data_IF_063337409393
#
_entry.id   IF_063337409393
#
_cell.length_a   1.000
_cell.length_b   1.000
_cell.length_c   1.000
_cell.angle_alpha   90.00
_cell.angle_beta   90.00
_cell.angle_gamma   90.00
#
_symmetry.space_group_name_H-M   'P 1'
#
loop_
_entity.id
_entity.type
_entity.pdbx_description
1 polymer ?
#
# COMPACT_ATOMS: atom_id res chain seq x y z
N UNK A 1 3.07 -3.47 -9.13
CA UNK A 1 1.82 -3.73 -8.01
C UNK A 1 2.09 -4.13 -7.09
N UNK A 2 1.58 -3.70 -6.27
CA UNK A 2 0.89 -5.16 -4.75
C UNK A 2 -0.57 -4.76 -4.82
N UNK A 3 -1.43 -5.90 -4.43
CA UNK A 3 -2.91 -5.89 -4.11
C UNK A 3 -2.60 -6.58 -2.62
N UNK A 4 -3.65 -5.96 -1.86
CA UNK A 4 -4.05 -6.81 -0.55
C UNK A 4 -5.70 -7.01 -0.26
N UNK A 5 -5.91 -8.04 -0.09
CA UNK A 5 -7.58 -8.15 0.46
C UNK A 5 -8.25 -7.48 1.72
N UNK A 6 -7.09 -7.67 2.96
CA UNK A 6 -7.53 -6.49 4.00
C UNK A 6 -6.02 -5.28 3.94
N UNK A 7 -7.07 -3.94 3.87
CA UNK A 7 -6.33 -3.33 4.30
C UNK A 7 -5.33 -3.23 4.95
N UNK A 8 -5.31 -3.38 6.24
CA UNK A 8 -4.01 -3.30 7.31
C UNK A 8 -3.26 -3.73 6.54
N UNK A 9 -3.16 -5.19 6.32
CA UNK A 9 -2.02 -5.74 5.27
C UNK A 9 -2.06 -5.01 4.02
N UNK A 10 -1.79 -4.69 3.02
CA UNK A 10 -1.38 -3.70 2.30
C UNK A 10 -0.92 -2.33 2.71
N UNK A 11 -1.49 -1.53 3.74
CA UNK A 11 -0.91 -0.43 4.57
C UNK A 11 0.72 -1.12 4.92
N UNK A 12 0.52 -2.36 6.32
CA UNK A 12 1.65 -2.48 6.84
C UNK A 12 2.51 -2.90 5.85
N UNK A 13 2.46 -3.88 4.61
CA UNK A 13 3.75 -3.94 3.50
C UNK A 13 3.76 -2.42 2.75
N UNK A 14 3.30 -1.51 2.58
CA UNK A 14 3.43 -0.27 2.03
C UNK A 14 4.58 0.69 2.66
N UNK A 15 4.32 0.74 4.06
CA UNK A 15 5.51 1.22 4.89
C UNK A 15 6.60 0.50 5.72
N UNK A 16 6.41 -0.90 5.56
CA UNK A 16 7.74 -1.58 6.09
C UNK A 16 8.37 -1.32 4.61
N UNK A 17 7.79 -1.69 3.38
CA UNK A 17 8.89 -1.70 1.62
C UNK A 17 9.17 -0.30 1.59
N UNK A 18 9.07 0.89 2.00
CA UNK A 18 8.92 2.07 2.24
C UNK A 18 10.25 2.52 3.10
N UNK A 19 10.27 1.83 4.20
CA UNK A 19 11.09 1.93 5.21
C UNK A 19 12.33 1.32 4.90
N UNK A 20 12.39 0.24 4.01
CA UNK A 20 13.63 -0.82 3.67
C UNK A 20 13.98 -0.15 2.66
N UNK A 21 13.10 0.35 1.64
CA UNK A 21 13.63 1.35 0.69
C UNK A 21 14.71 2.71 1.11
N UNK A 22 14.61 3.02 2.29
CA UNK A 22 14.94 3.99 2.67
C UNK A 22 16.54 3.51 2.70
N UNK A 23 16.81 2.37 3.56
CA UNK A 23 17.97 2.04 4.11
C UNK A 23 18.79 1.31 3.10
N UNK A 24 18.01 0.52 1.98
CA UNK A 24 19.10 -0.34 0.74
C UNK A 24 19.06 0.36 -0.41
N UNK A 25 17.99 1.29 -0.94
CA UNK A 25 18.32 1.93 -2.16
C UNK A 25 18.80 3.71 -1.89
N UNK A 26 19.25 3.76 -1.06
CA UNK A 26 19.11 5.72 -0.61
C UNK A 26 20.48 6.31 -1.68
N UNK A 27 20.53 7.13 -2.12
CA UNK A 27 19.06 8.20 -1.98
C UNK A 27 17.78 8.20 -2.32
N UNK A 28 17.25 7.21 -2.86
CA UNK A 28 16.21 6.71 -3.97
C UNK A 28 15.15 7.01 -3.16
N UNK A 29 13.92 7.48 -3.37
CA UNK A 29 12.99 7.30 -2.71
C UNK A 29 11.72 7.13 -3.04
N UNK A 30 10.74 6.08 -2.72
CA UNK A 30 9.97 5.37 -3.40
C UNK A 30 8.28 6.37 -3.05
N UNK A 31 7.67 6.12 -4.00
CA UNK A 31 6.51 7.02 -4.44
C UNK A 31 5.04 5.82 -4.16
N UNK A 32 4.46 5.91 -3.09
CA UNK A 32 3.50 4.81 -2.89
C UNK A 32 2.07 5.73 -2.86
N UNK A 33 1.01 5.34 -3.74
CA UNK A 33 -0.48 5.65 -3.60
C UNK A 33 -1.45 4.33 -3.43
N UNK A 34 -2.26 4.30 -1.89
CA UNK A 34 -2.91 3.41 -2.03
C UNK A 34 -4.32 4.22 -2.25
N UNK A 35 -5.22 3.04 -2.87
CA UNK A 35 -6.68 3.00 -2.69
C UNK A 35 -7.32 1.78 -2.43
N UNK A 36 -8.34 1.63 -1.80
CA UNK A 36 -9.19 0.51 -1.28
C UNK A 36 -10.61 0.66 -2.09
N UNK A 37 -11.26 -0.10 -2.88
CA UNK A 37 -12.63 -0.51 -3.56
C UNK A 37 -12.42 -1.36 -4.26
N UNK A 38 -13.30 -1.64 -5.12
CA UNK A 38 -13.96 -2.78 -5.64
C UNK A 38 -13.24 -2.98 -7.11
N UNK A 39 -12.67 -4.17 -7.22
CA UNK A 39 -11.64 -4.10 -9.00
C UNK A 39 -12.31 -5.35 -9.20
N UNK A 40 -11.55 -5.76 -10.66
CA UNK A 40 -11.38 -7.03 -11.11
C UNK A 40 -11.02 -7.31 -11.88
N UNK A 41 -10.19 -8.61 -11.59
CA UNK A 41 -8.93 -9.68 -11.93
C UNK A 41 -9.65 -9.98 -13.35
N UNK A 42 -8.62 -9.70 -13.90
CA UNK A 42 -8.46 -9.08 -15.53
C UNK A 42 -6.91 -10.14 -16.00
N UNK A 43 -7.36 -11.56 -16.79
CA UNK A 43 -6.48 -12.10 -17.21
C UNK A 43 -5.52 -13.29 -16.48
N UNK A 44 -6.05 -13.09 -15.03
CA UNK A 44 -5.42 -14.01 -13.87
C UNK A 44 -4.69 -13.21 -13.04
N UNK A 45 -3.78 -11.59 -13.43
CA UNK A 45 -2.82 -11.48 -12.90
C UNK A 45 -3.08 -10.10 -12.70
N UNK A 46 -3.87 -9.08 -13.87
CA UNK A 46 -4.20 -7.98 -13.64
C UNK A 46 -5.46 -7.43 -12.98
N UNK A 47 -5.13 -6.42 -12.24
CA UNK A 47 -6.46 -5.57 -11.76
C UNK A 47 -6.99 -4.49 -12.66
N UNK A 48 -7.95 -3.99 -12.66
CA UNK A 48 -8.65 -3.27 -13.65
C UNK A 48 -10.25 -2.83 -12.93
N UNK A 49 -10.12 -1.15 -12.41
CA UNK A 49 -11.09 -0.83 -11.81
C UNK A 49 -10.85 0.61 -11.48
N UNK A 50 -11.52 1.53 -10.67
CA UNK A 50 -11.67 2.76 -9.79
C UNK A 50 -10.21 2.44 -8.95
N UNK A 51 -10.04 1.54 -8.06
CA UNK A 51 -9.13 1.65 -7.21
C UNK A 51 -8.06 1.44 -7.54
N UNK A 52 -7.22 0.86 -8.54
CA UNK A 52 -5.89 0.63 -9.15
C UNK A 52 -5.38 2.35 -10.07
N UNK A 53 -6.71 2.29 -10.39
CA UNK A 53 -6.57 4.08 -11.00
C UNK A 53 -6.08 5.37 -10.41
N UNK A 54 -7.16 4.97 -8.78
CA UNK A 54 -6.86 5.80 -8.03
C UNK A 54 -5.11 6.05 -7.39
N UNK A 55 -4.97 4.72 -6.89
CA UNK A 55 -3.83 4.23 -6.63
C UNK A 55 -2.56 4.70 -7.25
N UNK A 56 -2.25 4.29 -8.71
CA UNK A 56 -1.55 4.74 -9.43
C UNK A 56 -1.71 7.13 -9.29
N UNK A 57 -2.74 7.03 -9.58
CA UNK A 57 -2.22 8.86 -9.44
C UNK A 57 -2.18 9.08 -8.02
N UNK A 58 -2.43 8.63 -7.11
CA UNK A 58 -1.95 8.76 -6.14
C UNK A 58 -0.57 8.94 -5.80
N UNK A 59 0.19 7.41 -6.76
CA UNK A 59 1.47 7.31 -6.76
C UNK A 59 1.72 8.15 -7.46
N UNK A 60 1.85 8.74 -8.64
CA UNK A 60 2.39 10.38 -9.33
C UNK A 60 2.37 11.21 -8.53
N UNK A 61 1.58 11.26 -7.50
CA UNK A 61 1.49 12.70 -6.33
C UNK A 61 2.60 12.81 -5.19
N UNK A 62 2.80 11.54 -4.92
CA UNK A 62 3.83 11.12 -3.43
C UNK A 62 5.37 11.28 -3.46
N UNK A 63 5.65 12.30 -4.65
CA UNK A 63 6.70 12.78 -4.62
C UNK A 63 7.23 13.37 -3.49
N UNK A 64 8.24 12.91 -3.11
CA UNK A 64 9.08 14.14 -1.79
C UNK A 64 7.85 13.60 -0.55
N UNK A 65 6.80 13.07 -0.58
CA UNK A 65 5.64 13.01 0.26
C UNK A 65 6.03 11.90 1.55
N UNK A 66 6.10 10.53 0.39
CA UNK A 66 6.24 8.96 1.25
C UNK A 66 4.99 8.42 0.56
N UNK A 67 4.24 7.99 1.88
CA UNK A 67 3.22 6.91 1.50
C UNK A 67 1.35 7.80 1.73
N UNK A 68 0.50 8.00 0.45
CA UNK A 68 -0.45 8.71 0.07
C UNK A 68 -1.21 7.58 -0.04
N UNK A 69 -2.47 7.73 0.71
CA UNK A 69 -3.99 7.24 0.68
C UNK A 69 -5.20 8.15 0.80
N UNK A 70 -5.78 8.20 -0.23
CA UNK A 70 -7.39 8.78 0.17
C UNK A 70 -7.94 8.78 1.42
N UNK A 71 -8.14 9.78 1.99
CA UNK A 71 -8.35 10.00 3.31
C UNK A 71 -10.01 9.17 3.38
N UNK A 72 -10.76 9.32 3.00
CA UNK A 72 -12.42 8.22 2.71
C UNK A 72 -12.30 7.17 2.68
N UNK A 73 -11.39 6.52 2.17
CA UNK A 73 -10.88 5.10 2.10
C UNK A 73 -10.14 4.43 3.16
N UNK A 74 -9.84 5.47 4.36
CA UNK A 74 -9.31 4.80 5.21
C UNK A 74 -10.56 3.68 6.53
N UNK A 75 -10.51 2.55 6.53
CA UNK A 75 -11.22 1.80 7.32
C UNK A 75 -10.68 1.13 8.32
N UNK A 76 -8.83 1.22 8.21
CA UNK A 76 -8.54 0.78 9.76
C UNK A 76 -7.01 0.81 9.77
N UNK A 77 -6.23 1.68 10.45
CA UNK A 77 -5.57 2.14 10.38
C UNK A 77 -3.97 0.49 11.65
N UNK A 78 -3.25 -0.13 10.79
CA UNK A 78 -2.43 -1.34 11.61
C UNK A 78 -2.04 0.34 13.26
N UNK A 79 -1.60 -1.05 14.24
CA UNK A 79 -1.07 -0.13 15.19
C UNK A 79 0.41 0.46 14.64
N UNK A 80 0.57 1.41 15.70
CA UNK A 80 1.72 2.14 15.55
C UNK A 80 1.55 3.55 14.11
N UNK A 81 0.60 3.34 13.16
CA UNK A 81 0.32 3.83 12.27
C UNK A 81 -0.65 5.23 11.96
N UNK A 82 -0.15 6.48 11.96
CA UNK A 82 -1.33 7.21 11.37
C UNK A 82 -1.83 7.89 10.80
N UNK A 83 -2.53 8.38 10.07
CA UNK A 83 -3.21 9.55 8.81
C UNK A 83 -2.87 10.65 9.40
N UNK A 84 -2.05 11.67 8.61
CA UNK A 84 -2.05 12.66 8.85
C UNK A 84 -2.39 13.21 8.00
N UNK A 85 -3.46 14.54 7.96
CA UNK A 85 -3.98 14.90 6.77
C UNK A 85 -3.09 15.78 5.75
N UNK A 86 -3.23 15.86 4.30
CA UNK A 86 -2.74 16.21 3.32
C UNK A 86 -3.87 17.57 2.58
N UNK A 87 -3.47 18.14 1.98
CA UNK A 87 -4.30 19.53 1.50
C UNK A 87 -4.60 18.32 0.07
N UNK A 88 -5.98 18.74 -0.18
CA UNK A 88 -6.78 17.54 -1.12
C UNK A 88 -6.14 17.81 -2.69
N UNK A 89 -6.02 17.13 -3.44
CA UNK A 89 -5.32 17.02 -4.57
C UNK A 89 -6.03 16.65 -5.85
N UNK A 90 -6.26 17.52 -6.69
CA UNK A 90 -6.84 17.52 -7.60
C UNK A 90 -5.80 16.51 -8.90
N UNK A 91 -6.55 15.29 -9.11
CA UNK A 91 -5.99 14.22 -9.62
C UNK A 91 -6.48 14.17 -11.40
N UNK A 92 -5.44 14.05 -11.86
CA UNK A 92 -5.96 13.46 -13.69
C UNK A 92 -7.04 12.91 -13.45
N UNK A 93 -7.86 12.79 -14.27
CA UNK A 93 -9.38 12.20 -14.80
C UNK A 93 -9.95 11.77 -13.30
N UNK A 94 -10.41 12.57 -12.19
CA UNK A 94 -10.74 12.78 -11.15
C UNK A 94 -11.45 14.23 -11.12
N UNK A 95 -13.50 14.25 -11.45
CA UNK A 95 -14.06 15.07 -11.24
C UNK A 95 -14.02 15.88 -10.27
N UNK A 96 -14.02 15.60 -9.04
CA UNK A 96 -13.43 17.04 -7.41
C UNK A 96 -12.34 16.59 -7.36
N UNK A 97 -11.50 17.39 -6.23
CA UNK A 97 -10.27 17.32 -5.77
C UNK A 97 -10.76 15.71 -4.48
N UNK A 98 -9.54 14.88 -4.51
CA UNK A 98 -9.57 14.28 -3.56
C UNK A 98 -8.61 14.91 -2.19
N UNK A 99 -9.84 14.43 -0.71
CA UNK A 99 -8.78 14.31 0.25
C UNK A 99 -7.93 13.33 0.40
N UNK A 100 -6.49 13.71 0.64
CA UNK A 100 -5.94 12.72 1.11
C UNK A 100 -5.02 12.70 2.22
N UNK A 101 -4.36 12.03 2.63
CA UNK A 101 -3.51 11.56 4.22
C UNK A 101 -2.30 11.35 3.56
N UNK A 102 -1.37 11.35 4.80
CA UNK A 102 0.12 10.85 4.41
C UNK A 102 0.01 9.71 5.58
N UNK A 103 0.79 8.70 5.40
CA UNK A 103 0.28 7.47 6.36
C UNK A 103 1.93 7.37 7.03
N UNK A 104 1.90 7.77 8.20
CA UNK A 104 2.92 7.81 8.60
C UNK A 104 3.23 6.85 10.17
N UNK A 105 4.33 6.70 10.76
CA UNK A 105 4.85 5.87 11.70
C UNK A 105 5.18 4.17 11.32
N UNK A 106 5.35 3.08 12.16
CA UNK A 106 5.61 2.27 12.36
C UNK A 106 4.31 0.99 12.74
N UNK A 107 4.43 0.15 11.59
CA UNK A 107 3.53 -0.98 11.84
C UNK A 107 3.96 -2.11 13.02
N UNK A 108 3.13 -2.19 13.88
CA UNK A 108 3.74 -3.27 14.40
C UNK A 108 3.31 -4.74 14.31
N UNK A 109 4.24 -4.99 13.59
CA UNK A 109 3.97 -6.68 13.25
C UNK A 109 3.71 -8.42 14.15
N UNK A 110 2.78 -8.30 14.31
CA UNK A 110 2.82 -9.40 15.13
C UNK A 110 3.45 -10.61 14.91
N UNK A 111 3.92 -11.23 15.38
CA UNK A 111 4.57 -12.85 14.79
C UNK A 111 3.52 -13.73 14.05
N UNK A 112 3.09 -13.30 12.76
CA UNK A 112 1.78 -14.36 12.21
C UNK A 112 2.89 -15.93 11.92
N UNK A 113 3.37 -16.31 12.87
CA UNK A 113 3.59 -17.88 12.55
C UNK A 113 2.80 -18.55 11.12
N UNK A 114 3.53 -17.77 10.12
CA UNK A 114 3.16 -18.45 9.02
C UNK A 114 3.45 -19.93 8.71
N UNK A 115 2.48 -21.05 9.64
CA UNK A 115 2.60 -22.57 9.07
C UNK A 115 1.85 -22.86 8.02
N UNK A 116 1.75 -21.96 6.69
CA UNK A 116 1.52 -22.47 5.72
C UNK A 116 2.64 -23.09 4.82
N UNK A 117 3.78 -22.50 4.87
CA UNK A 117 4.87 -22.76 4.49
C UNK A 117 5.86 -24.18 4.68
N UNK A 118 5.01 -25.11 5.69
CA UNK A 118 5.59 -26.51 6.34
C UNK A 118 5.39 -27.32 5.15
N UNK A 119 4.54 -27.29 3.62
CA UNK A 119 4.39 -28.28 2.80
C UNK A 119 5.21 -28.31 1.78
N UNK A 120 6.44 -27.65 1.98
CA UNK A 120 7.15 -27.23 0.65
C UNK A 120 8.79 -28.00 1.16
N UNK A 121 9.03 -28.31 1.97
CA UNK A 121 10.31 -29.03 2.48
C UNK A 121 10.21 -30.47 2.61
N UNK A 122 10.11 -31.62 1.05
CA UNK A 122 10.16 -32.66 1.14
C UNK A 122 11.65 -32.68 1.04
N UNK A 123 12.05 -33.44 2.13
CA UNK A 123 13.82 -33.91 2.77
C UNK A 123 13.83 -34.74 1.78
N UNK A 124 14.74 -34.69 0.81
CA UNK A 124 15.11 -35.23 -0.20
C UNK A 124 16.59 -36.05 0.99
N UNK A 125 16.18 -37.39 1.37
CA UNK A 125 16.95 -37.69 1.99
C UNK A 125 17.33 -39.00 1.01
N UNK A 126 18.48 -39.13 1.08
CA UNK A 126 19.73 -39.30 0.04
C UNK A 126 20.02 -41.30 0.89
#
# INVERSE_FOLDING_TARGET
MAVAVEQIEGITFALELDRRAETVCAPLKLRIGIATGDTMLFEGDDYIGPAPNLAARLCDQAIGIGVLIATEQIVELPQGVRAQPHEAIKLRGFAEQVAISVLVGQPVIAERNDTSEIWTQRSINN
#
